data_IF_512014871327
#
_entry.id   IF_512014871327
#
_cell.length_a   1.000
_cell.length_b   1.000
_cell.length_c   1.000
_cell.angle_alpha   90.00
_cell.angle_beta   90.00
_cell.angle_gamma   90.00
#
_symmetry.space_group_name_H-M   'P 1'
#
loop_
_entity.id
_entity.type
_entity.pdbx_description
1 polymer ?
#
# COMPACT_ATOMS: atom_id res chain seq x y z
N UNK A 1 -15.97 3.45 -7.61
CA UNK A 1 -14.33 4.21 -7.15
C UNK A 1 -14.57 4.58 -5.65
N UNK A 2 -13.81 3.61 -4.96
CA UNK A 2 -13.97 3.85 -3.84
C UNK A 2 -12.63 3.92 -3.22
N UNK A 3 -12.51 4.89 -1.91
CA UNK A 3 -10.96 5.23 -1.88
C UNK A 3 -10.79 4.06 -0.83
N UNK A 4 -9.58 3.12 -0.35
CA UNK A 4 -9.38 2.47 0.20
C UNK A 4 -8.27 2.84 1.11
N UNK A 5 -8.31 2.85 2.45
CA UNK A 5 -6.97 3.27 3.30
C UNK A 5 -6.63 1.78 3.78
N UNK A 6 -5.12 1.77 4.22
CA UNK A 6 -4.50 0.90 5.37
C UNK A 6 -3.70 1.74 6.11
N UNK A 7 -3.97 1.56 7.09
CA UNK A 7 -2.94 2.17 8.43
C UNK A 7 -2.01 0.72 8.63
N UNK A 8 -0.91 1.40 8.55
CA UNK A 8 0.45 -0.16 9.06
C UNK A 8 1.05 0.70 10.38
N UNK A 9 1.11 1.77 10.69
CA UNK A 9 1.42 2.00 11.97
C UNK A 9 1.87 0.91 12.66
N UNK A 10 0.48 0.63 13.22
CA UNK A 10 0.40 -0.32 14.32
C UNK A 10 0.88 -1.73 14.02
N UNK A 11 0.97 -1.90 12.96
CA UNK A 11 1.65 -3.47 12.33
C UNK A 11 3.45 -3.59 12.67
N UNK A 12 3.43 -5.01 12.91
CA UNK A 12 5.00 -4.68 12.49
C UNK A 12 5.29 -6.00 11.96
N UNK A 13 7.00 -6.26 11.06
CA UNK A 13 6.93 -7.36 10.46
C UNK A 13 6.36 -8.10 9.71
N UNK A 14 5.53 -9.56 9.57
CA UNK A 14 5.14 -10.29 8.90
C UNK A 14 3.56 -9.78 8.36
N UNK A 15 2.99 -9.18 9.76
CA UNK A 15 1.81 -8.71 9.89
C UNK A 15 1.06 -7.68 8.34
N UNK A 16 2.54 -6.28 8.67
CA UNK A 16 2.58 -5.52 7.45
C UNK A 16 2.14 -5.95 6.11
N UNK A 17 2.99 -7.30 6.09
CA UNK A 17 2.89 -7.47 4.59
C UNK A 17 1.42 -8.51 4.02
N UNK A 18 1.17 -9.16 5.48
CA UNK A 18 0.01 -9.96 4.89
C UNK A 18 -1.56 -9.19 4.77
N UNK A 19 -1.95 -7.88 5.70
CA UNK A 19 -2.67 -7.01 5.85
C UNK A 19 -2.56 -6.41 4.06
N UNK A 20 -1.71 -5.80 3.88
CA UNK A 20 -1.00 -5.74 2.11
C UNK A 20 -1.78 -6.50 1.70
N UNK A 21 -1.17 -7.79 1.51
CA UNK A 21 -1.50 -8.68 0.11
C UNK A 21 -3.04 -8.91 0.71
N UNK A 22 -3.92 -8.67 1.89
CA UNK A 22 -5.36 -9.18 2.56
C UNK A 22 -6.08 -7.87 1.27
N UNK A 23 -5.78 -6.86 1.46
CA UNK A 23 -6.58 -5.85 1.29
C UNK A 23 -5.98 -5.02 -0.36
N UNK A 24 -4.70 -6.06 -1.40
CA UNK A 24 -4.63 -5.36 -2.28
C UNK A 24 -6.10 -6.56 -3.48
N UNK A 25 -6.05 -8.10 -2.81
CA UNK A 25 -6.45 -8.86 -2.89
C UNK A 25 -8.56 -7.91 -3.30
N UNK A 26 -8.56 -7.33 -2.19
CA UNK A 26 -10.11 -6.93 -2.39
C UNK A 26 -10.28 -5.42 -2.93
N UNK A 27 -9.39 -5.02 -3.35
CA UNK A 27 -9.14 -3.72 -4.36
C UNK A 27 -9.49 -4.14 -5.86
N UNK A 28 -10.58 -3.31 -5.86
CA UNK A 28 -11.07 -3.62 -7.04
C UNK A 28 -11.11 -2.67 -8.08
N UNK A 29 -11.13 -3.35 -9.75
CA UNK A 29 -10.32 -2.32 -10.58
C UNK A 29 -11.32 -0.86 -10.54
N UNK A 30 -10.67 0.24 -10.69
CA UNK A 30 -10.55 1.50 -10.72
C UNK A 30 -10.76 2.28 -9.41
N UNK A 31 -10.68 1.36 -7.92
CA UNK A 31 -10.22 1.42 -6.81
C UNK A 31 -8.64 2.06 -6.74
N UNK A 32 -8.92 3.11 -5.67
CA UNK A 32 -7.29 3.74 -5.23
C UNK A 32 -7.42 3.33 -3.62
N UNK A 33 -5.98 2.82 -3.52
CA UNK A 33 -5.17 2.56 -2.25
C UNK A 33 -4.60 3.43 -2.09
N UNK A 34 -4.53 3.55 -0.52
CA UNK A 34 -3.77 4.57 -0.16
C UNK A 34 -3.28 3.70 1.18
N UNK A 35 -1.73 3.41 1.35
CA UNK A 35 -1.05 2.57 2.59
C UNK A 35 0.12 3.20 3.44
N UNK A 36 -0.26 3.52 4.17
CA UNK A 36 0.28 4.42 5.14
C UNK A 36 1.28 3.65 5.88
N UNK A 37 2.36 4.93 6.49
CA UNK A 37 3.49 4.32 7.54
C UNK A 37 3.73 5.18 8.19
N UNK A 38 4.98 5.03 9.66
CA UNK A 38 4.97 5.87 10.52
C UNK A 38 6.45 6.52 9.99
N UNK A 39 7.15 5.59 9.44
CA UNK A 39 8.64 5.92 8.61
C UNK A 39 8.65 5.45 7.28
N UNK A 40 9.72 5.73 6.68
CA UNK A 40 10.42 5.07 5.42
C UNK A 40 11.25 3.95 5.75
N UNK A 41 10.89 2.74 5.73
CA UNK A 41 11.22 1.04 5.50
C UNK A 41 12.01 0.79 4.26
N UNK A 42 13.00 1.34 4.04
CA UNK A 42 13.55 0.56 2.08
C UNK A 42 12.91 -0.85 2.06
N UNK A 43 13.70 -1.79 3.13
CA UNK A 43 12.98 -3.21 3.08
C UNK A 43 11.68 -3.68 3.10
N UNK A 44 10.97 -2.57 3.61
CA UNK A 44 9.17 -2.99 3.70
C UNK A 44 8.64 -2.05 2.36
N UNK A 45 9.24 -1.13 1.56
CA UNK A 45 8.74 -0.31 0.98
C UNK A 45 8.60 -0.92 -0.49
N UNK A 46 10.42 -1.82 -0.59
CA UNK A 46 10.30 -2.62 -1.92
C UNK A 46 8.95 -3.82 -1.85
N UNK A 47 9.32 -4.27 -1.12
CA UNK A 47 8.08 -5.62 -0.70
C UNK A 47 6.48 -5.29 -0.88
N UNK A 48 6.37 -3.72 -0.65
CA UNK A 48 5.06 -3.38 -0.77
C UNK A 48 4.77 -3.04 -2.25
N UNK A 49 6.20 -2.75 -2.82
CA UNK A 49 6.32 -1.94 -4.35
C UNK A 49 5.93 -3.73 -5.16
N UNK A 50 6.64 -4.19 -4.58
CA UNK A 50 6.69 -5.57 -5.21
C UNK A 50 5.07 -6.38 -5.64
N UNK A 51 4.60 -6.50 -4.23
CA UNK A 51 3.18 -6.99 -4.30
C UNK A 51 2.11 -5.98 -4.99
N UNK A 52 2.35 -5.16 -5.24
CA UNK A 52 1.20 -3.97 -6.07
C UNK A 52 1.54 -4.24 -7.64
N UNK A 53 2.61 -4.12 -7.87
CA UNK A 53 3.30 -5.00 -9.35
C UNK A 53 2.87 -5.88 -9.99
N UNK A 54 3.26 -6.84 -8.65
CA UNK A 54 2.34 -8.25 -9.27
C UNK A 54 0.89 -8.54 -9.24
N UNK A 55 0.20 -7.49 -8.59
CA UNK A 55 -1.04 -7.65 -8.83
C UNK A 55 -1.58 -6.46 -9.89
N UNK A 56 -0.59 -6.12 -10.50
CA UNK A 56 -1.46 -4.79 -11.75
C UNK A 56 -1.50 -3.64 -11.04
N UNK A 57 -1.11 -2.96 -9.92
CA UNK A 57 -1.45 -1.27 -9.45
C UNK A 57 -0.22 -0.65 -9.88
N UNK A 58 -0.80 0.56 -10.20
CA UNK A 58 0.30 1.41 -10.87
C UNK A 58 0.18 2.11 -9.91
N UNK A 59 1.19 2.93 -8.94
CA UNK A 59 1.74 3.33 -7.57
C UNK A 59 2.11 4.23 -7.66
N UNK A 60 2.25 5.33 -6.69
CA UNK A 60 3.15 6.64 -6.43
C UNK A 60 3.62 6.94 -5.04
N UNK A 61 4.40 6.83 -4.53
CA UNK A 61 5.17 7.46 -2.99
C UNK A 61 4.66 8.79 -3.06
N UNK A 62 3.85 8.99 -1.63
CA UNK A 62 4.02 10.47 -1.42
C UNK A 62 4.23 10.46 0.30
N UNK A 63 5.38 11.74 0.49
CA UNK A 63 5.76 11.63 1.12
C UNK A 63 4.78 13.30 1.93
N UNK A 64 4.35 13.24 3.30
CA UNK A 64 3.94 14.24 4.39
C UNK A 64 4.64 14.59 5.42
N UNK A 65 4.50 16.00 5.84
CA UNK A 65 4.67 15.95 7.47
C UNK A 65 3.79 14.94 8.19
N UNK A 66 3.17 14.44 7.72
CA UNK A 66 2.12 13.90 8.61
C UNK A 66 2.33 11.89 8.58
N UNK A 67 2.92 11.40 7.67
CA UNK A 67 4.13 9.57 7.36
C UNK A 67 4.41 10.26 6.07
N UNK A 68 4.69 8.70 5.80
CA UNK A 68 4.62 8.44 4.46
C UNK A 68 3.53 7.35 4.00
N UNK A 69 3.21 7.73 2.59
CA UNK A 69 2.16 6.54 2.21
C UNK A 69 2.35 6.18 0.64
N UNK A 70 2.09 5.78 0.52
CA UNK A 70 2.20 4.89 -1.15
C UNK A 70 0.20 5.12 -1.63
N UNK A 71 0.02 5.16 -2.79
CA UNK A 71 -0.84 5.75 -3.31
C UNK A 71 -0.72 4.32 -4.68
N UNK A 72 -2.31 3.48 -4.52
CA UNK A 72 -1.99 2.60 -5.61
C UNK A 72 -2.79 2.78 -6.47
N UNK A 73 -3.43 2.06 -7.91
CA UNK A 73 -4.49 2.08 -8.34
C UNK A 73 -4.07 1.41 -9.26
N UNK A 74 -4.87 0.15 -9.65
CA UNK A 74 -5.66 -1.13 -9.92
C UNK A 74 -5.84 -0.86 -11.38
N UNK A 75 -4.42 -1.21 -12.15
CA UNK A 75 -4.43 -0.79 -13.80
C UNK A 75 -5.88 -1.69 -14.80
N UNK A 76 -6.37 -3.03 -14.67
CA UNK A 76 -7.00 -3.57 -15.07
C UNK A 76 -7.50 -4.63 -13.62
#
# INVERSE_FOLDING_TARGET
>A
MSDWQVDLRNLHGQKKVERVKEVVSQVGPVDTLNIVFDRVDPVFTDEVVDILEENGFAWQPKGSEEGYYIQARRLH
#
